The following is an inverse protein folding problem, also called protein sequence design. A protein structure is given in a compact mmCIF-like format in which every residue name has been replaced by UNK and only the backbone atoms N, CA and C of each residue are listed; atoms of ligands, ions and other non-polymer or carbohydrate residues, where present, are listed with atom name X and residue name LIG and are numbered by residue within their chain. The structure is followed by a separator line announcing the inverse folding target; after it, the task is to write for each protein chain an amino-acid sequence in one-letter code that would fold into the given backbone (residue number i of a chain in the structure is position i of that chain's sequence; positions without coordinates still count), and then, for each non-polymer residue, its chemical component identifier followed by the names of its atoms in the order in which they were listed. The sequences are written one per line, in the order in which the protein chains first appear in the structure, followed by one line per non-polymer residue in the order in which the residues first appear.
data_IF_629849374286
#
_entry.id   IF_629849374286
#
_cell.length_a   1.000
_cell.length_b   1.000
_cell.length_c   1.000
_cell.angle_alpha   90.00
_cell.angle_beta   90.00
_cell.angle_gamma   90.00
#
_symmetry.space_group_name_H-M   'P 1'
#
loop_
_entity.id
_entity.type
_entity.pdbx_description
1 polymer ?
#
# COMPACT_ATOMS: atom_id res chain seq x y z
N UNK A 1 28.00 18.85 58.39
CA UNK A 1 28.84 18.67 58.43
C UNK A 1 29.12 17.64 57.37
N UNK A 2 29.09 18.41 55.78
CA UNK A 2 29.72 17.93 54.49
C UNK A 2 28.80 16.28 53.67
N UNK A 3 28.34 16.53 53.16
CA UNK A 3 27.66 17.05 51.77
C UNK A 3 28.02 15.98 50.31
N UNK A 4 26.92 16.05 49.54
CA UNK A 4 27.50 15.83 48.09
C UNK A 4 27.72 14.66 47.69
N UNK A 5 27.16 13.63 46.86
CA UNK A 5 27.25 14.00 45.17
C UNK A 5 26.87 13.06 44.43
N UNK A 6 26.07 12.79 43.08
CA UNK A 6 25.59 13.76 42.26
C UNK A 6 24.11 13.14 41.65
N UNK A 7 23.55 13.86 40.57
CA UNK A 7 22.73 13.14 39.53
C UNK A 7 23.61 12.84 38.49
N UNK A 8 23.16 11.85 38.21
CA UNK A 8 23.06 11.57 36.74
C UNK A 8 22.46 11.50 35.61
N UNK A 9 22.05 12.21 34.12
CA UNK A 9 21.32 11.97 33.95
C UNK A 9 20.88 10.73 32.77
N UNK A 10 20.05 10.11 33.00
CA UNK A 10 19.90 8.98 32.14
C UNK A 10 19.51 9.30 30.79
N UNK A 11 20.64 9.31 29.97
CA UNK A 11 20.08 9.27 28.37
C UNK A 11 19.04 8.90 27.52
N UNK A 12 18.31 9.69 26.73
CA UNK A 12 17.22 10.01 25.14
C UNK A 12 18.02 7.80 25.28
N UNK A 13 16.61 7.02 25.35
CA UNK A 13 16.98 5.62 24.71
C UNK A 13 16.52 6.12 23.15
N UNK A 14 17.66 5.78 22.08
CA UNK A 14 17.17 5.86 21.02
C UNK A 14 16.31 4.72 20.50
N UNK A 15 15.48 5.43 20.14
CA UNK A 15 14.06 3.96 20.06
C UNK A 15 14.15 3.56 18.52
N UNK A 16 15.04 2.66 18.27
CA UNK A 16 15.35 1.52 17.28
C UNK A 16 14.18 1.21 17.16
N UNK A 17 14.00 0.97 15.29
CA UNK A 17 12.50 1.09 14.87
C UNK A 17 12.39 -0.02 15.14
N UNK A 18 10.84 -0.46 15.51
CA UNK A 18 10.62 -1.84 16.01
C UNK A 18 10.59 -2.53 14.66
N UNK A 19 10.83 -4.03 15.16
CA UNK A 19 11.99 -5.22 14.49
C UNK A 19 10.54 -5.63 13.38
N UNK A 20 11.33 -4.73 11.81
CA UNK A 20 10.74 -5.08 10.48
C UNK A 20 10.54 -6.69 10.56
N UNK A 21 8.93 -7.38 10.85
CA UNK A 21 8.81 -8.66 10.61
C UNK A 21 8.73 -9.04 9.29
N UNK A 22 9.63 -9.85 8.49
CA UNK A 22 9.84 -10.48 7.21
C UNK A 22 8.62 -10.92 6.45
N UNK A 23 8.06 -10.25 5.91
CA UNK A 23 6.73 -10.77 5.33
C UNK A 23 7.12 -10.84 4.01
N UNK A 24 7.79 -12.33 3.60
CA UNK A 24 8.56 -13.43 2.35
C UNK A 24 7.40 -13.15 1.52
N UNK A 25 7.69 -12.52 0.19
CA UNK A 25 6.42 -13.22 -0.71
C UNK A 25 6.62 -14.29 -1.17
N UNK A 26 6.01 -15.16 -0.87
CA UNK A 26 5.62 -16.82 -1.28
C UNK A 26 5.08 -16.35 -2.94
N UNK A 27 5.97 -16.42 -3.58
CA UNK A 27 6.16 -16.41 -5.31
C UNK A 27 5.74 -18.15 -5.42
N UNK A 28 4.61 -18.31 -6.07
CA UNK A 28 3.84 -19.95 -6.51
C UNK A 28 5.32 -20.46 -7.22
N UNK A 29 5.99 -21.24 -6.12
CA UNK A 29 7.06 -22.79 -6.69
C UNK A 29 6.65 -24.18 -6.42
N UNK A 30 6.60 -24.68 -7.30
CA UNK A 30 5.91 -26.17 -7.11
C UNK A 30 6.82 -26.97 -6.37
N UNK A 31 6.18 -27.43 -5.03
CA UNK A 31 7.44 -28.40 -4.13
C UNK A 31 7.78 -26.88 -2.89
N UNK A 32 7.65 -27.49 -1.99
CA UNK A 32 8.27 -26.69 -0.42
C UNK A 32 9.67 -26.14 -0.61
N UNK A 33 9.83 -25.01 -0.78
CA UNK A 33 11.07 -24.46 -1.02
C UNK A 33 11.96 -24.88 0.53
N UNK A 34 12.64 -25.70 0.36
CA UNK A 34 13.69 -25.73 1.33
C UNK A 34 15.15 -24.93 1.07
N UNK A 35 14.77 -23.20 1.50
CA UNK A 35 15.48 -22.55 1.17
C UNK A 35 16.45 -22.79 2.43
N UNK A 36 17.26 -23.05 2.13
CA UNK A 36 18.36 -23.32 3.52
C UNK A 36 19.07 -21.60 3.34
N UNK A 37 18.35 -20.37 2.98
CA UNK A 37 18.71 -18.82 3.57
C UNK A 37 18.78 -18.42 4.09
N UNK A 38 20.19 -18.75 5.25
CA UNK A 38 20.20 -17.90 6.55
C UNK A 38 19.83 -16.59 6.34
N UNK A 39 18.65 -16.38 7.19
CA UNK A 39 18.49 -14.34 7.63
C UNK A 39 19.22 -13.43 7.02
N UNK A 40 19.17 -13.06 5.79
CA UNK A 40 20.39 -12.10 5.44
C UNK A 40 20.29 -10.93 6.32
N UNK A 41 21.56 -10.23 6.46
CA UNK A 41 21.45 -9.60 7.47
C UNK A 41 21.26 -8.20 7.00
N UNK A 42 20.98 -7.02 7.81
CA UNK A 42 20.61 -5.90 7.03
C UNK A 42 21.88 -5.48 5.87
N UNK A 43 23.11 -5.34 6.15
CA UNK A 43 23.81 -4.92 4.81
C UNK A 43 23.78 -5.73 4.09
N UNK A 44 24.04 -6.97 3.78
CA UNK A 44 23.97 -7.80 2.68
C UNK A 44 22.11 -7.24 2.00
N UNK A 45 20.65 -7.00 2.73
CA UNK A 45 19.80 -6.55 2.08
C UNK A 45 19.93 -5.65 1.62
N UNK A 46 20.95 -4.53 2.38
CA UNK A 46 20.78 -3.20 2.27
C UNK A 46 21.32 -3.49 0.35
N UNK A 47 22.63 -3.90 0.66
CA UNK A 47 23.20 -3.95 -1.09
C UNK A 47 23.07 -4.78 -2.16
N UNK A 48 21.81 -5.77 -1.61
CA UNK A 48 21.33 -6.43 -3.02
C UNK A 48 20.51 -5.50 -3.60
N UNK A 49 19.26 -4.49 -2.36
CA UNK A 49 18.53 -3.57 -2.90
C UNK A 49 18.90 -2.44 -3.65
N UNK A 50 20.30 -1.74 -3.52
CA UNK A 50 21.26 -0.91 -3.63
C UNK A 50 21.87 -1.52 -5.18
N UNK A 51 21.99 -2.91 -5.62
CA UNK A 51 22.02 -3.15 -6.90
C UNK A 51 20.78 -3.06 -7.68
N UNK A 52 19.58 -3.95 -7.13
CA UNK A 52 18.46 -3.51 -7.20
C UNK A 52 17.98 -2.25 -8.13
N UNK A 53 18.13 -1.07 -7.32
CA UNK A 53 17.68 0.17 -8.09
C UNK A 53 18.80 0.82 -9.02
N UNK A 54 19.79 0.46 -8.99
CA UNK A 54 21.16 0.57 -9.86
C UNK A 54 20.76 0.18 -10.75
N UNK A 55 20.46 -1.14 -11.11
CA UNK A 55 19.81 -2.07 -12.79
C UNK A 55 18.51 -1.68 -12.68
N UNK A 56 17.50 -0.94 -12.39
CA UNK A 56 16.28 -0.49 -12.47
C UNK A 56 16.66 1.17 -13.32
N UNK A 57 17.60 2.14 -12.27
CA UNK A 57 17.72 3.26 -12.70
C UNK A 57 18.63 3.22 -14.60
N UNK A 58 19.21 2.03 -14.48
CA UNK A 58 19.63 1.67 -15.62
C UNK A 58 18.97 1.54 -17.06
N UNK A 59 17.93 0.85 -16.42
CA UNK A 59 17.06 0.98 -17.75
C UNK A 59 15.80 2.03 -17.80
N UNK A 60 16.12 3.28 -17.28
CA UNK A 60 14.75 4.40 -17.23
C UNK A 60 15.33 5.77 -18.10
N UNK A 61 15.10 5.34 -19.47
CA UNK A 61 15.39 6.49 -20.49
C UNK A 61 14.77 8.07 -20.35
N UNK A 62 15.46 8.66 -19.16
CA UNK A 62 14.98 10.13 -18.53
C UNK A 62 14.84 10.97 -19.68
N UNK A 63 15.32 10.10 -20.95
CA UNK A 63 15.11 12.05 -21.84
C UNK A 63 13.17 11.47 -22.11
N UNK A 64 12.85 10.33 -22.30
CA UNK A 64 11.48 9.84 -22.88
C UNK A 64 10.48 10.35 -21.58
N UNK A 65 11.24 10.07 -20.52
CA UNK A 65 10.64 10.40 -19.40
C UNK A 65 9.87 12.11 -19.41
N UNK A 66 11.56 12.86 -19.90
CA UNK A 66 11.01 14.29 -19.69
C UNK A 66 10.10 14.26 -20.95
N UNK A 67 10.32 13.79 -22.33
CA UNK A 67 9.66 14.14 -23.33
C UNK A 67 8.08 13.70 -23.16
N UNK A 68 7.38 13.03 -22.73
CA UNK A 68 6.18 12.25 -22.44
C UNK A 68 5.73 13.97 -21.00
N UNK A 69 6.19 14.07 -20.31
CA UNK A 69 5.98 14.80 -19.06
C UNK A 69 5.85 16.05 -19.66
N UNK A 70 6.84 16.87 -20.52
CA UNK A 70 6.92 18.27 -20.85
C UNK A 70 5.32 17.88 -22.30
N UNK A 71 5.18 17.04 -22.78
CA UNK A 71 3.88 16.70 -23.51
C UNK A 71 2.48 17.19 -22.56
N UNK A 72 2.54 16.55 -21.34
CA UNK A 72 1.50 16.48 -20.63
C UNK A 72 1.70 18.21 -19.71
N UNK A 73 2.65 18.30 -19.49
CA UNK A 73 2.42 19.74 -18.82
C UNK A 73 2.65 20.92 -19.55
N UNK A 74 1.92 21.46 -20.79
CA UNK A 74 1.83 22.51 -21.70
C UNK A 74 3.37 22.53 -22.29
N UNK A 75 4.01 21.55 -22.32
CA UNK A 75 5.74 21.57 -23.30
C UNK A 75 6.53 22.52 -21.92
N UNK A 76 5.99 22.15 -20.73
CA UNK A 76 7.21 22.88 -19.80
C UNK A 76 8.70 21.92 -19.74
N UNK A 77 9.83 22.74 -19.70
CA UNK A 77 10.96 21.54 -19.49
C UNK A 77 11.09 21.13 -18.06
N UNK A 78 11.72 19.77 -18.10
CA UNK A 78 11.96 19.11 -16.74
C UNK A 78 13.31 18.34 -16.66
N UNK A 79 13.40 18.20 -15.85
CA UNK A 79 14.58 17.10 -15.45
C UNK A 79 14.21 16.05 -14.50
N UNK A 80 14.58 14.57 -14.54
CA UNK A 80 14.95 14.28 -13.47
C UNK A 80 15.57 14.22 -12.46
N UNK A 81 15.59 13.78 -11.22
CA UNK A 81 16.17 13.48 -10.14
C UNK A 81 16.13 12.27 -9.43
N UNK A 82 16.93 11.18 -9.98
CA UNK A 82 16.79 10.44 -9.00
C UNK A 82 17.53 10.04 -7.62
N UNK A 83 16.80 9.73 -6.64
CA UNK A 83 17.41 9.99 -5.23
C UNK A 83 18.84 9.08 -4.92
N UNK A 84 19.66 9.97 -4.08
CA UNK A 84 20.95 9.98 -4.17
C UNK A 84 21.61 8.64 -3.18
N UNK A 85 19.88 8.26 -2.02
CA UNK A 85 20.26 7.16 -1.03
C UNK A 85 19.42 6.04 -1.62
N UNK A 86 19.40 5.28 -1.35
CA UNK A 86 18.27 3.95 -1.67
C UNK A 86 17.59 3.39 -0.29
N UNK A 87 17.95 3.60 0.75
CA UNK A 87 17.73 3.52 2.10
C UNK A 87 16.87 4.27 3.07
N UNK A 88 16.27 4.38 4.23
CA UNK A 88 15.66 5.23 4.76
C UNK A 88 14.71 6.66 4.26
N UNK A 89 14.77 7.10 5.57
CA UNK A 89 13.00 8.24 4.96
C UNK A 89 13.32 8.97 3.58
N UNK A 90 14.63 8.95 2.82
CA UNK A 90 14.99 10.21 2.34
C UNK A 90 15.09 9.34 0.38
N UNK A 91 15.08 7.84 0.73
CA UNK A 91 15.53 6.97 -0.32
C UNK A 91 14.50 7.64 -1.30
N UNK A 92 13.20 7.31 -1.16
CA UNK A 92 12.15 7.53 -2.39
C UNK A 92 11.71 6.20 -3.20
N UNK A 93 12.34 5.54 -1.92
CA UNK A 93 12.40 3.79 -2.42
C UNK A 93 11.39 2.85 -0.95
N UNK A 94 10.28 2.41 -1.49
CA UNK A 94 9.93 1.89 -0.57
C UNK A 94 9.92 -0.27 -0.93
N UNK A 95 9.19 -0.60 -0.19
CA UNK A 95 9.60 -2.15 -0.64
C UNK A 95 8.84 -2.79 -2.23
N UNK A 96 7.79 -2.29 -2.41
CA UNK A 96 7.21 -2.46 -3.39
C UNK A 96 7.48 -1.43 -4.74
N UNK A 97 7.78 -0.02 -4.60
CA UNK A 97 7.93 0.83 -5.77
C UNK A 97 9.07 1.44 -5.09
N UNK A 98 10.01 1.91 -6.96
CA UNK A 98 10.69 3.26 -7.10
C UNK A 98 10.02 4.41 -7.28
N UNK A 99 10.55 5.57 -6.67
CA UNK A 99 10.23 6.60 -6.82
C UNK A 99 11.65 7.66 -7.95
N UNK A 100 11.26 8.12 -8.81
CA UNK A 100 12.24 9.91 -9.25
C UNK A 100 11.44 10.97 -9.64
N UNK A 101 12.50 12.03 -8.92
CA UNK A 101 11.24 13.25 -8.77
C UNK A 101 11.49 13.53 -10.56
N UNK A 102 10.67 14.69 -11.01
CA UNK A 102 10.09 15.47 -12.27
C UNK A 102 10.07 16.32 -11.75
N UNK A 103 11.32 17.49 -11.82
CA UNK A 103 11.52 18.48 -11.90
C UNK A 103 11.11 19.75 -12.79
N UNK A 104 10.03 20.55 -12.60
CA UNK A 104 10.32 21.50 -13.93
C UNK A 104 11.20 22.75 -13.61
N UNK A 105 11.17 23.16 -14.64
CA UNK A 105 12.09 24.08 -14.50
C UNK A 105 12.11 25.78 -14.43
N UNK A 106 10.56 25.57 -14.30
CA UNK A 106 9.61 27.08 -13.92
C UNK A 106 9.17 26.88 -12.62
N UNK A 107 9.85 25.81 -11.54
CA UNK A 107 9.48 25.68 -10.25
C UNK A 107 8.08 25.08 -10.61
N UNK A 108 7.33 24.58 -10.95
CA UNK A 108 6.31 24.03 -10.67
C UNK A 108 6.34 22.90 -9.87
N UNK A 109 4.99 22.56 -9.65
CA UNK A 109 4.86 20.96 -8.49
C UNK A 109 5.26 20.06 -9.33
N UNK A 110 5.89 19.57 -8.21
CA UNK A 110 7.66 18.70 -8.61
C UNK A 110 6.16 17.03 -8.93
N UNK A 111 6.59 16.06 -9.88
CA UNK A 111 5.84 14.89 -10.11
C UNK A 111 6.52 13.55 -9.93
N UNK A 112 6.51 12.81 -9.53
CA UNK A 112 7.00 11.32 -9.53
C UNK A 112 7.05 10.31 -10.42
N UNK A 113 7.71 9.74 -10.91
CA UNK A 113 7.45 8.71 -11.95
C UNK A 113 7.95 7.68 -10.73
N UNK A 114 6.88 6.76 -10.45
CA UNK A 114 6.65 5.85 -9.75
C UNK A 114 6.69 4.32 -10.57
N UNK A 115 7.94 3.59 -10.04
CA UNK A 115 8.07 2.43 -11.02
C UNK A 115 8.08 1.09 -9.76
N UNK A 116 7.15 0.64 -10.44
CA UNK A 116 7.29 -1.07 -9.35
C UNK A 116 8.42 -1.83 -9.58
N UNK A 117 8.68 -2.50 -8.11
CA UNK A 117 10.05 -3.24 -8.42
C UNK A 117 9.48 -4.61 -8.68
N UNK A 118 10.12 -4.85 -10.07
CA UNK A 118 9.77 -6.38 -10.41
C UNK A 118 10.29 -7.97 -9.79
N UNK A 119 11.30 -7.38 -8.84
CA UNK A 119 11.67 -8.43 -8.07
C UNK A 119 10.50 -8.75 -7.06
N UNK A 120 9.54 -7.84 -7.04
CA UNK A 120 8.64 -8.58 -5.82
C UNK A 120 6.64 -9.13 -6.64
N UNK A 121 6.98 -8.89 -7.70
CA UNK A 121 5.88 -8.99 -8.23
C UNK A 121 6.04 -9.82 -9.98
N UNK A 122 5.24 -10.43 -10.29
CA UNK A 122 5.01 -11.29 -11.63
C UNK A 122 4.71 -9.67 -13.16
N UNK A 123 5.13 -9.63 -14.21
CA UNK A 123 5.25 -8.42 -14.47
C UNK A 123 3.52 -8.23 -14.78
N UNK A 124 2.79 -9.51 -15.59
CA UNK A 124 1.66 -8.70 -15.85
C UNK A 124 0.55 -8.85 -14.59
N UNK A 125 1.12 -8.86 -13.39
CA UNK A 125 0.48 -7.84 -11.85
C UNK A 125 0.53 -6.91 -12.06
N UNK A 126 2.02 -6.42 -11.80
CA UNK A 126 2.85 -5.10 -12.19
C UNK A 126 1.99 -4.15 -12.91
N UNK A 127 1.57 -4.56 -13.93
CA UNK A 127 1.07 -3.75 -15.43
C UNK A 127 -0.39 -3.55 -15.27
N UNK A 128 -0.81 -4.75 -14.36
CA UNK A 128 -2.59 -4.38 -13.24
C UNK A 128 -2.56 -3.12 -12.73
N UNK A 129 -1.54 -3.43 -11.49
CA UNK A 129 -1.29 -2.91 -10.21
C UNK A 129 -1.54 -1.33 -10.78
N UNK A 130 -0.47 -0.98 -11.82
CA UNK A 130 -0.65 0.38 -12.09
C UNK A 130 -1.68 0.88 -12.92
N UNK A 131 -2.45 -0.18 -13.43
CA UNK A 131 -3.62 0.34 -14.62
C UNK A 131 -4.86 0.75 -13.18
N UNK A 132 -4.67 -0.03 -12.42
CA UNK A 132 -5.70 -0.19 -10.93
C UNK A 132 -5.32 1.09 -9.94
N UNK A 133 -3.76 1.33 -9.86
CA UNK A 133 -4.04 2.56 -9.04
C UNK A 133 -4.11 3.59 -9.68
N UNK A 134 -3.77 4.08 -11.47
CA UNK A 134 -3.92 5.14 -11.66
C UNK A 134 -5.43 5.33 -12.02
N UNK A 135 -6.55 4.16 -12.30
CA UNK A 135 -7.81 4.43 -12.00
C UNK A 135 -8.80 4.96 -10.63
N UNK A 136 -7.87 4.29 -9.61
CA UNK A 136 -8.41 4.62 -8.56
C UNK A 136 -8.20 5.78 -8.03
N UNK A 137 -6.66 6.95 -8.63
CA UNK A 137 -6.52 8.10 -8.37
C UNK A 137 -7.22 8.82 -9.26
N UNK A 138 -7.41 8.51 -10.68
CA UNK A 138 -8.53 9.30 -11.57
C UNK A 138 -9.87 9.54 -11.00
N UNK A 139 -10.62 8.06 -10.17
CA UNK A 139 -11.58 8.24 -9.48
C UNK A 139 -11.82 9.77 -8.24
N UNK A 140 -10.34 9.25 -7.40
CA UNK A 140 -10.47 10.15 -6.05
C UNK A 140 -10.58 11.91 -6.73
N UNK A 141 -9.70 11.98 -8.12
CA UNK A 141 -9.58 13.30 -8.71
C UNK A 141 -11.30 13.72 -8.77
N UNK A 142 -12.62 13.03 -8.38
CA UNK A 142 -13.97 13.64 -8.66
C UNK A 142 -14.47 13.54 -7.15
N UNK A 143 -13.60 13.39 -6.34
CA UNK A 143 -14.14 13.68 -5.41
C UNK A 143 -13.30 14.45 -4.18
N UNK A 144 -13.59 14.61 -2.67
CA UNK A 144 -13.03 15.74 -1.80
C UNK A 144 -11.90 14.92 -1.16
N UNK A 145 -12.04 13.48 -1.41
CA UNK A 145 -10.46 12.50 -0.72
C UNK A 145 -8.84 13.32 -1.31
N UNK A 146 -8.65 13.96 -0.54
CA UNK A 146 -6.79 14.75 -0.44
C UNK A 146 -5.76 13.16 -1.18
N UNK A 147 -5.85 13.04 -2.21
CA UNK A 147 -4.78 11.68 -2.85
C UNK A 147 -4.00 12.64 -4.47
N UNK A 148 -3.12 11.98 -4.40
CA UNK A 148 -2.12 12.35 -5.23
C UNK A 148 -2.83 12.45 -6.98
N UNK A 149 -2.90 13.45 -7.59
CA UNK A 149 -3.00 13.71 -8.85
C UNK A 149 -2.53 12.22 -9.80
N UNK A 150 -3.12 11.65 -10.94
CA UNK A 150 -2.03 10.64 -11.97
C UNK A 150 -2.24 11.35 -13.34
N UNK A 151 -1.28 11.46 -13.84
CA UNK A 151 -1.07 12.07 -15.22
C UNK A 151 -0.81 11.44 -16.15
N UNK A 152 -0.53 10.11 -16.09
CA UNK A 152 -0.27 8.99 -17.28
C UNK A 152 0.57 7.94 -16.41
N UNK A 153 0.47 6.74 -17.22
CA UNK A 153 1.39 5.41 -17.09
C UNK A 153 1.63 4.64 -18.48
N UNK A 154 2.25 3.93 -18.21
CA UNK A 154 3.15 2.70 -19.20
C UNK A 154 3.35 1.45 -18.71
N UNK A 155 2.63 0.50 -19.69
CA UNK A 155 3.14 -0.87 -19.21
C UNK A 155 4.28 -1.50 -21.01
N UNK A 156 5.47 -1.58 -19.79
CA UNK A 156 6.35 -2.39 -21.16
C UNK A 156 6.04 -3.31 -21.98
N UNK A 157 5.53 -4.16 -21.17
CA UNK A 157 5.25 -5.71 -22.17
C UNK A 157 4.20 -5.67 -23.44
N UNK A 158 3.37 -4.42 -22.88
CA UNK A 158 2.54 -3.59 -24.41
C UNK A 158 2.46 -2.83 -25.10
N UNK A 159 4.16 -2.70 -24.67
CA UNK A 159 4.55 -1.37 -26.09
C UNK A 159 3.44 0.20 -26.00
N UNK A 160 3.47 0.01 -24.24
CA UNK A 160 2.64 1.63 -24.24
C UNK A 160 3.53 2.12 -23.17
N UNK A 161 4.38 1.97 -22.99
CA UNK A 161 5.48 2.81 -21.77
C UNK A 161 5.99 4.29 -22.67
N UNK A 162 6.00 4.06 -23.75
CA UNK A 162 6.43 5.96 -24.85
C UNK A 162 7.87 5.46 -24.94
N UNK A 163 8.76 4.62 -24.71
CA UNK A 163 10.08 4.32 -25.11
C UNK A 163 10.58 4.77 -24.23
N UNK A 164 10.50 5.17 -22.25
CA UNK A 164 10.89 5.49 -21.05
C UNK A 164 11.56 4.22 -20.65
N UNK A 165 11.27 2.62 -21.23
CA UNK A 165 12.19 1.80 -20.85
C UNK A 165 11.60 0.76 -19.54
N UNK A 166 10.92 1.16 -19.23
CA UNK A 166 10.44 0.47 -17.51
C UNK A 166 8.62 0.65 -17.84
N UNK A 167 7.61 -0.48 -16.93
CA UNK A 167 6.52 0.22 -16.66
C UNK A 167 6.68 1.12 -15.04
N UNK A 168 5.76 1.89 -15.28
CA UNK A 168 5.70 3.76 -14.42
C UNK A 168 4.03 4.18 -14.76
N UNK A 169 4.06 4.74 -13.57
CA UNK A 169 2.83 5.58 -12.84
C UNK A 169 3.42 6.77 -12.91
N UNK A 170 2.57 7.75 -14.08
CA UNK A 170 3.08 9.59 -13.07
C UNK A 170 2.71 9.93 -12.32
N UNK A 171 2.69 10.58 -10.91
CA UNK A 171 1.83 11.01 -10.46
C UNK A 171 2.54 12.35 -9.51
N UNK A 172 1.18 13.41 -8.60
CA UNK A 172 1.75 14.49 -7.99
C UNK A 172 2.74 14.12 -7.30
N UNK A 173 3.94 14.70 -6.67
CA UNK A 173 4.61 14.63 -4.94
C UNK A 173 3.89 15.70 -4.45
N UNK A 174 3.14 14.75 -3.28
CA UNK A 174 2.44 15.83 -2.53
C UNK A 174 3.17 16.50 -1.15
N UNK A 175 2.87 17.72 -0.72
CA UNK A 175 3.74 18.48 0.34
C UNK A 175 3.46 17.73 1.56
N UNK A 176 3.79 18.33 2.50
CA UNK A 176 4.09 17.58 4.52
C UNK A 176 4.61 16.68 4.40
N UNK A 177 4.43 15.24 5.38
CA UNK A 177 5.26 14.36 5.64
C UNK A 177 4.62 12.85 5.90
N UNK A 178 4.48 11.87 5.85
CA UNK A 178 3.92 10.44 6.47
C UNK A 178 3.90 11.29 7.81
N UNK A 179 2.43 10.78 8.12
CA UNK A 179 2.74 10.71 10.06
C UNK A 179 3.00 9.82 10.52
N UNK A 180 3.89 10.01 11.98
CA UNK A 180 4.76 8.73 12.22
C UNK A 180 3.90 8.87 13.53
N UNK A 181 2.18 9.01 13.85
CA UNK A 181 2.08 8.50 14.69
C UNK A 181 1.53 9.41 16.05
N UNK A 182 2.33 10.32 15.92
CA UNK A 182 2.69 11.21 16.88
C UNK A 182 1.63 12.66 16.71
N UNK A 183 2.08 13.46 17.68
CA UNK A 183 1.37 15.18 17.61
C UNK A 183 -0.31 14.71 18.24
N UNK A 184 -0.84 15.77 17.46
CA UNK A 184 -2.33 15.36 17.19
C UNK A 184 -3.24 14.66 17.04
N UNK A 185 -3.14 13.46 17.45
CA UNK A 185 -3.99 12.47 16.59
C UNK A 185 -5.21 12.42 16.56
N UNK A 186 -5.97 13.41 17.38
CA UNK A 186 -7.57 13.42 17.63
C UNK A 186 -7.67 14.25 16.74
N UNK A 187 -6.82 15.07 15.67
CA UNK A 187 -7.42 15.87 14.93
C UNK A 187 -6.84 15.13 13.58
N UNK A 188 -5.89 14.40 13.63
CA UNK A 188 -5.81 13.43 12.42
C UNK A 188 -6.77 12.19 11.89
N UNK A 189 -7.66 11.46 13.30
CA UNK A 189 -8.84 10.89 13.32
C UNK A 189 -10.05 11.46 12.86
N UNK A 190 -9.94 12.68 13.07
CA UNK A 190 -11.47 13.94 12.98
C UNK A 190 -11.15 13.80 11.26
N UNK A 191 -10.09 14.21 10.92
CA UNK A 191 -10.11 14.38 9.54
C UNK A 191 -9.77 12.87 8.32
N UNK A 192 -9.53 12.09 9.21
CA UNK A 192 -9.82 10.18 8.61
C UNK A 192 -11.04 10.19 8.45
N UNK A 193 -12.02 10.13 9.70
CA UNK A 193 -13.41 9.94 9.82
C UNK A 193 -14.10 10.99 8.71
N UNK A 194 -13.57 12.34 8.46
CA UNK A 194 -14.26 13.09 7.51
C UNK A 194 -14.26 12.18 5.98
N UNK A 195 -12.83 11.83 6.11
CA UNK A 195 -12.66 11.46 4.39
C UNK A 195 -13.32 9.92 4.18
N UNK A 196 -13.38 9.02 5.36
CA UNK A 196 -14.25 8.20 5.47
C UNK A 196 -15.73 8.17 4.76
N UNK A 197 -16.48 9.34 5.21
CA UNK A 197 -17.83 10.16 4.93
C UNK A 197 -17.55 10.47 3.65
N UNK A 198 -16.57 11.00 2.80
CA UNK A 198 -16.57 11.39 1.59
C UNK A 198 -16.33 9.83 0.68
N UNK A 199 -15.77 9.09 1.30
CA UNK A 199 -15.97 7.83 0.32
C UNK A 199 -16.67 6.95 0.49
N UNK A 200 -17.68 7.28 1.33
CA UNK A 200 -19.55 6.30 1.49
C UNK A 200 -20.44 7.03 0.82
N UNK A 201 -19.98 8.21 -0.11
CA UNK A 201 -21.07 8.88 -0.56
C UNK A 201 -20.79 8.06 -2.01
N UNK A 202 -19.71 7.15 -2.30
CA UNK A 202 -19.83 6.79 -3.75
C UNK A 202 -19.85 4.99 -3.56
N UNK A 203 -20.89 4.91 -3.77
CA UNK A 203 -21.17 3.64 -3.75
C UNK A 203 -21.12 2.84 -5.45
N UNK A 204 -20.67 1.48 -5.10
CA UNK A 204 -20.69 0.78 -6.59
C UNK A 204 -21.39 -0.46 -6.76
N UNK A 205 -21.13 -0.97 -7.71
CA UNK A 205 -22.04 -2.13 -7.83
C UNK A 205 -21.48 -3.53 -8.33
N UNK A 206 -20.76 -3.66 -7.72
CA UNK A 206 -19.80 -4.60 -7.88
C UNK A 206 -18.50 -4.68 -6.97
N UNK A 207 -18.08 -5.73 -5.91
CA UNK A 207 -16.39 -5.71 -5.74
C UNK A 207 -15.45 -6.12 -6.49
N UNK A 208 -14.25 -5.78 -6.59
CA UNK A 208 -13.31 -5.87 -7.29
C UNK A 208 -11.92 -4.78 -6.92
N UNK A 209 -11.84 -3.93 -8.58
CA UNK A 209 -10.80 -3.14 -8.32
C UNK A 209 -11.47 -1.87 -9.48
N UNK A 210 -10.41 -0.88 -9.16
CA UNK A 210 -11.06 0.50 -10.30
C UNK A 210 -9.94 0.00 -11.20
N UNK A 211 -10.16 -0.21 -13.30
CA UNK A 211 -9.17 -0.42 -13.71
C UNK A 211 -9.38 0.55 -14.98
N UNK A 212 -8.45 0.49 -15.70
CA UNK A 212 -8.92 1.28 -17.15
C UNK A 212 -7.49 0.58 -18.68
N UNK A 213 -7.59 0.66 -19.56
CA UNK A 213 -6.91 0.24 -20.73
C UNK A 213 -5.69 1.39 -20.83
N UNK A 214 -6.38 2.35 -20.82
CA UNK A 214 -4.89 3.47 -21.34
C UNK A 214 -5.21 4.54 -20.51
N UNK A 215 -4.72 5.73 -20.57
CA UNK A 215 -4.75 7.00 -19.64
C UNK A 215 -6.03 7.75 -20.01
N UNK A 216 -6.33 7.73 -21.59
CA UNK A 216 -7.33 7.91 -21.65
C UNK A 216 -8.65 7.92 -21.05
N UNK A 217 -9.17 6.85 -20.69
CA UNK A 217 -10.24 6.02 -20.33
C UNK A 217 -11.09 6.34 -19.18
N UNK A 218 -12.47 6.13 -18.53
CA UNK A 218 -12.99 6.28 -17.56
C UNK A 218 -12.75 4.98 -16.66
N UNK A 219 -12.36 4.95 -15.83
CA UNK A 219 -12.52 3.92 -15.06
C UNK A 219 -13.49 2.77 -14.70
N UNK A 220 -13.45 1.69 -14.93
CA UNK A 220 -14.36 0.83 -14.66
C UNK A 220 -14.19 -0.34 -13.75
N UNK A 221 -14.88 -1.24 -13.30
CA UNK A 221 -15.18 -2.29 -12.43
C UNK A 221 -14.08 -3.18 -13.33
N UNK A 222 -13.52 -4.13 -12.50
CA UNK A 222 -12.28 -5.03 -13.20
C UNK A 222 -12.31 -6.08 -11.43
N UNK A 223 -11.48 -7.09 -12.26
CA UNK A 223 -10.89 -7.91 -10.91
C UNK A 223 -10.29 -7.51 -10.08
N UNK A 224 -10.41 -7.99 -8.77
CA UNK A 224 -9.89 -7.18 -7.79
C UNK A 224 -8.10 -7.37 -7.55
N UNK A 225 -7.88 -6.30 -7.46
CA UNK A 225 -6.28 -6.28 -8.13
C UNK A 225 -5.45 -7.28 -7.16
N UNK A 226 -5.48 -7.48 -5.51
CA UNK A 226 -4.11 -8.29 -5.16
C UNK A 226 -4.92 -8.01 -3.46
N UNK A 227 -4.69 -8.47 -2.32
CA UNK A 227 -4.43 -8.43 -1.42
C UNK A 227 -2.94 -7.29 -0.71
N UNK A 228 -2.90 -6.85 0.53
CA UNK A 228 -1.70 -6.06 1.00
C UNK A 228 -0.80 -6.90 1.29
N UNK A 229 -0.73 -8.24 2.16
CA UNK A 229 -0.50 -8.89 2.71
C UNK A 229 0.39 -10.52 1.77
N UNK A 230 -0.50 -10.37 0.83
CA UNK A 230 -0.02 -11.78 -0.37
C UNK A 230 -0.57 -11.28 -1.38
N UNK A 231 0.64 -11.69 -2.64
CA UNK A 231 0.35 -11.35 -3.84
C UNK A 231 -0.84 -12.29 -4.29
N UNK A 232 -1.57 -12.25 -4.63
CA UNK A 232 -2.81 -12.86 -5.02
C UNK A 232 -2.79 -12.73 -6.34
N UNK A 233 -3.53 -13.98 -7.33
CA UNK A 233 -3.99 -13.69 -9.12
C UNK A 233 -5.24 -13.02 -8.83
N UNK A 234 -4.82 -12.04 -9.95
CA UNK A 234 -6.43 -11.30 -9.23
C UNK A 234 -7.92 -11.52 -10.00
N UNK A 235 -8.70 -11.57 -9.03
CA UNK A 235 -10.18 -12.16 -8.86
C UNK A 235 -11.23 -11.86 -8.79
N UNK A 236 -12.67 -11.96 -9.16
CA UNK A 236 -13.88 -11.63 -9.49
C UNK A 236 -14.07 -11.08 -11.21
N UNK A 237 -14.69 -9.78 -10.65
CA UNK A 237 -15.40 -9.27 -9.54
C UNK A 237 -16.53 -9.59 -9.38
N UNK A 238 -17.36 -9.10 -8.24
CA UNK A 238 -18.64 -9.94 -7.72
C UNK A 238 -19.82 -8.86 -7.26
N UNK A 239 -21.20 -9.39 -8.06
CA UNK A 239 -22.16 -8.40 -7.85
C UNK A 239 -22.68 -8.77 -6.44
N UNK A 240 -22.00 -9.62 -6.04
CA UNK A 240 -23.01 -10.03 -3.87
C UNK A 240 -21.34 -10.35 -3.15
N UNK A 241 -21.76 -9.60 -2.09
CA UNK A 241 -21.12 -9.76 -0.74
C UNK A 241 -20.61 -11.14 -0.56
N UNK A 242 -21.54 -11.87 -0.64
CA UNK A 242 -21.21 -13.60 -0.12
C UNK A 242 -20.33 -14.63 -1.41
N UNK A 243 -20.34 -14.16 -2.39
CA UNK A 243 -19.35 -14.63 -3.38
C UNK A 243 -18.11 -13.68 -2.99
N UNK A 244 -17.82 -12.67 -2.87
CA UNK A 244 -16.68 -11.74 -2.61
C UNK A 244 -16.04 -12.63 -1.20
N UNK A 245 -16.89 -12.83 -0.49
CA UNK A 245 -16.14 -13.06 1.06
C UNK A 245 -16.07 -15.02 1.02
N UNK A 246 -16.31 -15.35 0.22
CA UNK A 246 -16.54 -16.68 -0.08
C UNK A 246 -15.19 -17.29 -0.89
N UNK A 247 -15.24 -16.33 -2.15
CA UNK A 247 -13.66 -16.52 -2.79
C UNK A 247 -12.43 -16.07 -1.89
N UNK A 248 -12.86 -15.07 -1.53
CA UNK A 248 -11.71 -14.36 -0.34
C UNK A 248 -11.18 -15.54 0.29
N UNK A 249 -11.71 -15.89 1.19
CA UNK A 249 -11.69 -17.65 2.41
C UNK A 249 -11.30 -18.05 1.63
N UNK A 250 -11.89 -18.65 0.31
CA UNK A 250 -11.16 -19.50 -0.59
C UNK A 250 -9.63 -19.60 -0.77
N UNK A 251 -9.22 -18.72 -1.27
CA UNK A 251 -7.51 -18.14 -1.89
C UNK A 251 -7.08 -18.02 -0.01
N UNK A 252 -7.44 -17.36 0.61
CA UNK A 252 -6.55 -18.10 2.01
C UNK A 252 -6.79 -19.17 2.34
N UNK A 253 -7.28 -20.20 2.01
CA UNK A 253 -7.47 -21.55 1.94
C UNK A 253 -6.36 -22.46 1.41
N UNK A 254 -6.39 -22.09 0.25
CA UNK A 254 -4.94 -22.71 -0.87
C UNK A 254 -3.91 -22.32 -0.57
N UNK A 255 -3.45 -20.54 0.39
CA UNK A 255 -2.31 -20.18 0.59
C UNK A 255 -1.88 -21.02 2.07
N UNK A 256 -2.72 -21.22 2.67
CA UNK A 256 -2.53 -21.81 4.03
C UNK A 256 -2.30 -23.42 3.71
N UNK A 257 -3.09 -24.27 2.97
CA UNK A 257 -2.72 -25.24 2.62
C UNK A 257 -1.31 -25.75 1.81
N UNK A 258 -0.87 -24.75 1.25
CA UNK A 258 0.42 -24.86 0.23
C UNK A 258 1.54 -24.37 1.26
N UNK A 259 0.77 -23.58 2.84
CA UNK A 259 2.48 -23.49 3.66
C UNK A 259 2.55 -22.18 3.24
N UNK A 260 1.86 -21.31 2.46
CA UNK A 260 2.55 -19.78 2.16
C UNK A 260 2.07 -19.02 3.28
N UNK A 261 1.00 -19.53 3.94
CA UNK A 261 0.38 -18.48 5.03
C UNK A 261 0.42 -19.09 6.25
N UNK A 262 1.16 -18.67 7.43
CA UNK A 262 0.81 -19.50 8.45
C UNK A 262 1.04 -20.60 9.04
N UNK A 263 2.59 -20.55 9.06
CA UNK A 263 3.33 -22.24 8.58
C UNK A 263 3.53 -22.86 10.18
N UNK A 264 3.34 -21.96 11.13
CA UNK A 264 3.46 -21.91 12.80
C UNK A 264 2.34 -22.41 13.16
N UNK A 265 0.87 -22.16 12.75
CA UNK A 265 -0.31 -22.52 13.08
C UNK A 265 -1.11 -22.73 11.92
N UNK A 266 -0.80 -23.75 10.91
CA UNK A 266 -2.02 -23.84 9.96
C UNK A 266 -3.14 -24.47 9.72
N UNK A 267 -3.57 -25.62 10.93
CA UNK A 267 -4.88 -26.06 11.34
C UNK A 267 -5.47 -24.85 12.07
N UNK A 268 -5.17 -24.11 12.78
CA UNK A 268 -5.92 -22.98 13.27
C UNK A 268 -6.06 -22.25 12.59
N UNK A 269 -5.59 -21.48 11.20
CA UNK A 269 -5.48 -20.79 10.26
C UNK A 269 -6.72 -21.63 9.44
N UNK A 270 -6.58 -22.39 8.76
CA UNK A 270 -7.64 -23.26 7.88
C UNK A 270 -8.92 -23.42 8.22
N UNK A 271 -9.10 -23.81 9.71
CA UNK A 271 -10.12 -23.94 10.44
C UNK A 271 -11.11 -22.37 10.54
N UNK A 272 -10.40 -21.16 10.74
CA UNK A 272 -10.52 -20.04 10.63
C UNK A 272 -11.09 -19.65 9.44
N UNK A 273 -10.48 -19.59 8.32
CA UNK A 273 -10.71 -19.10 6.75
C UNK A 273 -11.68 -20.01 6.33
N UNK A 274 -12.05 -21.32 6.66
CA UNK A 274 -12.92 -22.68 6.24
C UNK A 274 -14.31 -22.04 7.53
N UNK A 275 -14.23 -21.49 8.79
CA UNK A 275 -15.39 -21.02 9.10
C UNK A 275 -15.85 -19.60 8.53
N UNK A 276 -14.68 -18.70 8.00
CA UNK A 276 -15.15 -17.59 7.60
C UNK A 276 -16.06 -17.72 5.99
N UNK A 277 -15.66 -18.55 5.46
CA UNK A 277 -16.58 -19.71 4.36
C UNK A 277 -17.51 -19.35 3.78
N UNK A 278 -18.07 -20.68 5.28
CA UNK A 278 -19.14 -20.88 6.21
C UNK A 278 -20.18 -19.96 6.08
N UNK A 279 -19.56 -19.29 6.59
CA UNK A 279 -20.14 -18.03 7.17
C UNK A 279 -20.20 -16.64 6.33
N UNK A 280 -19.87 -16.66 4.80
CA UNK A 280 -19.99 -15.85 3.63
C UNK A 280 -21.39 -14.81 3.31
N UNK A 281 -22.37 -15.83 3.40
CA UNK A 281 -23.67 -15.21 3.62
C UNK A 281 -24.28 -14.41 4.67
N UNK A 282 -23.82 -15.31 5.87
CA UNK A 282 -24.06 -14.18 7.03
C UNK A 282 -23.61 -13.08 7.28
N UNK A 283 -21.95 -12.98 6.75
CA UNK A 283 -21.31 -11.96 6.73
C UNK A 283 -21.84 -10.95 6.21
N UNK A 284 -22.38 -11.22 4.77
CA UNK A 284 -22.86 -10.43 3.95
C UNK A 284 -24.60 -10.04 4.39
N UNK A 285 -25.12 -10.23 5.40
CA UNK A 285 -26.20 -9.62 5.32
C UNK A 285 -26.33 -8.39 6.03
N UNK A 286 -27.39 -7.16 5.29
CA UNK A 286 -27.71 -6.18 5.33
C UNK A 286 -26.26 -5.36 4.51
N UNK A 287 -25.03 -6.13 3.69
CA UNK A 287 -24.37 -4.86 3.14
C UNK A 287 -25.34 -4.93 1.89
N UNK A 288 -25.24 -3.65 1.47
CA UNK A 288 -25.71 -2.91 0.31
C UNK A 288 -24.63 -2.17 -0.34
N UNK A 289 -24.43 -2.29 -1.49
CA UNK A 289 -23.40 -1.42 -2.47
C UNK A 289 -21.84 -1.89 -2.00
N UNK A 290 -20.67 -1.74 -2.47
CA UNK A 290 -19.73 -1.75 -2.61
C UNK A 290 -19.16 -0.23 -2.53
N UNK A 291 -17.83 -0.78 -1.53
CA UNK A 291 -16.98 1.09 -1.36
C UNK A 291 -15.79 0.93 -1.43
N UNK A 292 -15.00 1.50 -2.35
CA UNK A 292 -13.67 2.48 -2.12
C UNK A 292 -13.00 1.83 -0.72
N UNK A 293 -12.10 1.26 -0.72
CA UNK A 293 -11.56 1.00 0.28
C UNK A 293 -9.55 1.11 0.25
N UNK A 294 -8.93 1.71 1.36
CA UNK A 294 -7.30 1.23 1.45
C UNK A 294 -7.21 0.43 1.76
N UNK A 295 -6.36 -0.42 1.16
CA UNK A 295 -5.77 -2.00 1.51
C UNK A 295 -4.80 -1.22 2.46
N UNK A 296 -4.06 -0.06 2.65
CA UNK A 296 -3.29 0.47 3.89
C UNK A 296 -3.89 0.69 4.72
N UNK A 297 -4.01 0.69 6.52
CA UNK A 297 -4.56 0.99 7.32
C UNK A 297 -3.77 1.22 8.24
N UNK A 298 -2.28 1.28 8.57
CA UNK A 298 -1.83 1.34 9.46
C UNK A 298 -1.12 2.84 9.79
N UNK A 299 -1.24 4.22 9.10
CA UNK A 299 -1.06 5.71 8.93
C UNK A 299 -0.03 6.34 8.69
N UNK A 300 0.97 5.73 8.17
CA UNK A 300 1.52 5.84 7.44
C UNK A 300 1.87 6.36 6.29
N UNK A 301 0.62 6.05 5.25
CA UNK A 301 0.42 6.43 3.82
C UNK A 301 -0.83 7.70 4.38
N UNK A 302 -1.18 8.23 5.21
CA UNK A 302 -1.70 9.43 5.54
C UNK A 302 -0.06 10.72 5.61
N UNK A 303 -0.61 11.58 4.70
CA UNK A 303 0.45 12.54 4.90
C UNK A 303 -0.31 13.92 5.27
N UNK A 304 0.55 14.29 6.07
CA UNK A 304 -0.07 15.40 7.37
C UNK A 304 0.81 16.85 7.08
N UNK A 305 0.59 18.33 7.03
CA UNK A 305 1.22 18.98 7.41
C UNK A 305 1.38 19.73 8.68
N UNK A 306 1.75 20.88 9.24
CA UNK A 306 2.74 21.40 10.01
C UNK A 306 1.53 20.94 11.72
N UNK A 307 0.42 21.28 11.42
CA UNK A 307 -1.20 21.61 12.00
C UNK A 307 -1.87 20.16 12.17
N UNK A 308 -1.24 19.06 11.65
CA UNK A 308 -2.02 17.72 11.76
C UNK A 308 -3.09 17.40 10.61
N UNK A 309 -2.98 18.37 9.83
CA UNK A 309 -4.03 18.45 8.99
C UNK A 309 -4.26 17.23 7.99
N UNK A 310 -4.95 16.14 8.05
CA UNK A 310 -4.93 15.39 6.12
C UNK A 310 -4.47 16.11 5.25
N UNK A 311 -3.48 16.30 4.58
CA UNK A 311 -3.13 16.85 2.72
C UNK A 311 -3.40 15.97 1.85
N UNK A 312 -3.10 14.57 2.28
CA UNK A 312 -2.98 13.73 1.34
C UNK A 312 -3.06 12.13 1.66
N UNK A 313 -3.72 10.89 1.27
CA UNK A 313 -3.48 9.97 1.26
C UNK A 313 -3.06 8.90 0.01
N UNK A 314 -1.68 8.33 0.25
CA UNK A 314 -0.62 8.37 -0.51
C UNK A 314 -0.92 6.56 -0.85
N UNK A 315 -0.14 5.81 -1.97
CA UNK A 315 -0.20 4.24 -2.43
C UNK A 315 -1.50 3.76 -2.30
N UNK A 316 -2.48 4.09 -3.14
CA UNK A 316 -3.42 3.72 -3.37
C UNK A 316 -3.32 1.95 -4.42
N UNK A 317 -2.20 1.71 -4.24
CA UNK A 317 -2.01 0.32 -4.67
C UNK A 317 -2.54 -0.54 -4.27
N UNK A 318 -3.06 -1.78 -5.33
CA UNK A 318 -4.10 -2.82 -4.32
C UNK A 318 -4.95 -1.71 -3.82
N UNK A 319 -5.50 -1.30 -4.22
CA UNK A 319 -7.36 -0.49 -3.54
C UNK A 319 -8.06 -1.21 -3.95
N UNK A 320 -8.80 -1.20 -3.20
CA UNK A 320 -10.51 -2.30 -3.78
C UNK A 320 -12.02 -1.97 -3.26
N UNK A 321 -13.13 -2.40 -4.28
CA UNK A 321 -13.90 -1.97 -4.40
C UNK A 321 -14.32 -3.69 -3.11
N UNK A 322 -15.28 -3.04 -1.64
CA UNK A 322 -15.53 -3.89 -0.84
C UNK A 322 -16.97 -3.64 -0.30
N UNK A 323 -17.42 -5.10 0.53
CA UNK A 323 -19.21 -4.47 1.23
C UNK A 323 -18.70 -3.53 2.10
N UNK A 324 -19.74 -2.87 1.96
CA UNK A 324 -19.51 -1.55 3.34
C UNK A 324 -19.07 -1.96 4.84
N UNK A 325 -19.30 -3.05 5.30
CA UNK A 325 -18.78 -3.63 6.69
C UNK A 325 -17.30 -3.82 7.27
N UNK A 326 -16.88 -4.51 4.99
CA UNK A 326 -15.44 -4.18 5.06
C UNK A 326 -14.51 -2.89 4.97
N UNK A 327 -15.69 -2.27 4.30
CA UNK A 327 -15.01 -0.74 3.99
C UNK A 327 -14.35 0.10 4.93
N UNK A 328 -15.76 -0.18 5.62
CA UNK A 328 -15.67 1.51 7.16
C UNK A 328 -15.92 0.23 8.30
N UNK A 329 -15.14 -0.72 8.12
CA UNK A 329 -14.80 -1.60 9.65
C UNK A 329 -13.19 -1.01 10.47
N UNK A 330 -13.54 -1.54 11.75
CA UNK A 330 -12.27 -0.48 12.29
C UNK A 330 -11.01 -1.20 11.85
N UNK A 331 -10.20 -0.26 11.93
CA UNK A 331 -8.93 0.23 11.00
C UNK A 331 -7.73 0.06 12.17
N UNK A 332 -6.28 -0.35 11.57
CA UNK A 332 -4.95 -0.83 12.18
C UNK A 332 -4.74 0.68 12.95
N UNK A 333 -5.15 1.86 12.41
CA UNK A 333 -4.59 3.37 12.70
C UNK A 333 -5.10 3.68 13.56
N UNK A 334 -6.00 2.94 14.46
CA UNK A 334 -6.98 2.98 15.77
C UNK A 334 -6.46 2.00 16.69
N UNK A 335 -5.79 1.30 16.36
CA UNK A 335 -5.25 0.46 17.18
C UNK A 335 -4.04 0.65 18.06
N UNK A 336 -4.03 -0.14 19.31
CA UNK A 336 -2.65 0.33 19.81
C UNK A 336 -2.09 -1.14 19.46
N UNK A 337 -0.97 -0.74 18.45
CA UNK A 337 0.40 -1.55 17.90
C UNK A 337 0.83 -2.09 18.66
N UNK A 338 1.37 -1.40 19.87
CA UNK A 338 2.17 -1.64 20.79
C UNK A 338 2.15 -2.71 21.41
N UNK A 339 0.53 -2.47 22.26
CA UNK A 339 -0.21 -3.21 23.01
C UNK A 339 -0.50 -4.62 22.34
N UNK A 340 -0.70 -4.66 20.95
CA UNK A 340 -1.09 -5.53 19.71
C UNK A 340 0.50 -6.80 19.51
N UNK A 341 1.41 -6.31 19.19
CA UNK A 341 2.56 -6.67 19.02
C UNK A 341 3.55 -7.24 20.61
N UNK A 342 3.46 -6.64 21.69
CA UNK A 342 3.83 -7.04 22.82
C UNK A 342 3.11 -7.97 23.42
N UNK A 343 1.67 -8.05 22.98
CA UNK A 343 1.15 -8.88 23.79
C UNK A 343 0.28 -8.67 25.04
N UNK A 344 0.39 -7.14 25.35
CA UNK A 344 -0.32 -6.21 26.66
C UNK A 344 -1.26 -6.42 26.72
N UNK A 345 -2.25 -7.56 27.11
CA UNK A 345 -3.76 -7.63 27.07
C UNK A 345 -4.68 -6.35 28.25
N UNK A 346 -3.55 -5.03 28.13
CA UNK A 346 -4.34 -4.10 29.18
C UNK A 346 -5.11 -2.91 28.62
N UNK A 347 -6.54 -2.85 28.94
CA UNK A 347 -7.51 -2.46 28.91
C UNK A 347 -8.05 -1.10 27.81
N UNK A 348 -7.98 -1.69 26.90
CA UNK A 348 -8.99 -1.11 25.62
C UNK A 348 -9.90 -1.73 26.49
N UNK A 349 -11.57 -0.54 26.42
CA UNK A 349 -12.82 -1.25 26.80
C UNK A 349 -13.60 -1.89 25.26
N UNK A 350 -13.46 -2.80 25.02
CA UNK A 350 -13.63 -3.37 23.98
C UNK A 350 -12.95 -4.91 23.45
N UNK A 351 -13.33 -6.10 24.50
CA UNK A 351 -12.88 -7.46 24.43
C UNK A 351 -12.43 -8.30 22.79
N UNK A 352 -12.78 -7.37 21.80
CA UNK A 352 -12.95 -7.98 20.51
C UNK A 352 -11.62 -7.92 19.88
N UNK A 353 -11.19 -6.86 19.88
CA UNK A 353 -10.31 -6.18 19.00
C UNK A 353 -8.52 -6.71 18.57
N UNK A 354 -8.16 -7.38 19.96
CA UNK A 354 -6.84 -7.26 20.06
C UNK A 354 -6.62 -9.40 19.62
N UNK A 355 -8.06 -9.96 18.95
CA UNK A 355 -7.48 -11.32 18.79
C UNK A 355 -8.19 -11.64 17.35
N UNK A 356 -8.76 -10.28 16.43
CA UNK A 356 -8.85 -9.97 15.00
C UNK A 356 -7.23 -9.48 14.49
N UNK A 357 -6.76 -8.46 15.22
CA UNK A 357 -5.65 -7.70 14.60
C UNK A 357 -4.57 -8.52 14.16
N UNK A 358 -4.19 -9.85 14.58
CA UNK A 358 -3.21 -11.01 14.40
C UNK A 358 -3.50 -12.78 13.28
N UNK A 359 -4.96 -11.86 12.92
CA UNK A 359 -5.63 -12.66 11.53
C UNK A 359 -6.20 -11.95 10.18
N UNK A 360 -5.57 -10.62 9.92
CA UNK A 360 -5.71 -9.87 8.69
C UNK A 360 -4.47 -9.81 8.31
#
# INVERSE_FOLDING_TARGET
MYALHTFMPLTPVQFDSAPQTSVIFAIRMEGFHQCKVGDLDDEAYNALMAKEITDLRAQINDRAVCELTSSLNSGKLCSIEHPSKFVGSVALTGRANYHARIRFDDGSETWLLRVPRVTGFPVHLAEYLIRSEFATLKFLETTTVPAPRAFSFGNKSQGTDRGVGVCFLLIEELAGKPWDGQGDTYKVWQGLAEILAELEKHEFHQAGSLCVESPQDQPIISVTASDRFVCLDPWGPFEKSADYYSAWAEQYLVLVTDGQLYPEFPVEAYLVYRFLKDKATELSLHDHGFFLKHVDDKGDHLMVDEDYNIIGIIDWQMSRLVPRREAFGLSLVSADMNALCNGDQGCAPLNSINRMARWR
#
